data_IF_846867721155
#
_entry.id   IF_846867721155
#
_cell.length_a   1.000
_cell.length_b   1.000
_cell.length_c   1.000
_cell.angle_alpha   90.00
_cell.angle_beta   90.00
_cell.angle_gamma   90.00
#
_symmetry.space_group_name_H-M   'P 1'
#
loop_
_entity.id
_entity.type
_entity.pdbx_description
1 polymer ?
#
# COMPACT_ATOMS: atom_id res chain seq x y z
N UNK A 1 64.89 9.09 -12.37
CA UNK A 1 64.26 8.85 -12.85
C UNK A 1 64.22 7.62 -13.35
N UNK A 2 62.64 6.96 -13.65
CA UNK A 2 62.09 6.32 -14.31
C UNK A 2 61.75 4.67 -13.30
N UNK A 3 60.25 4.66 -13.59
CA UNK A 3 59.23 3.41 -13.00
C UNK A 3 59.61 2.26 -13.27
N UNK A 4 58.93 1.58 -12.54
CA UNK A 4 58.22 -0.16 -13.22
C UNK A 4 58.78 -0.98 -12.09
N UNK A 5 58.17 -1.97 -11.54
CA UNK A 5 56.49 -2.20 -11.90
C UNK A 5 56.03 -3.00 -10.88
N UNK A 6 55.44 -2.97 -9.95
CA UNK A 6 54.54 -3.60 -8.56
C UNK A 6 53.40 -4.21 -9.17
N UNK A 7 53.56 -5.57 -9.40
CA UNK A 7 52.53 -6.39 -10.22
C UNK A 7 51.25 -6.68 -8.64
N UNK A 8 50.77 -5.88 -8.23
CA UNK A 8 49.38 -6.36 -7.99
C UNK A 8 48.51 -7.49 -8.14
N UNK A 9 49.40 -8.67 -8.00
CA UNK A 9 47.68 -9.85 -8.10
C UNK A 9 46.87 -9.43 -7.12
N UNK A 10 45.55 -9.10 -8.00
CA UNK A 10 44.10 -9.26 -7.60
C UNK A 10 44.02 -10.22 -6.90
N UNK A 11 43.60 -10.62 -5.40
CA UNK A 11 42.96 -11.59 -4.97
C UNK A 11 41.74 -11.39 -4.74
N UNK A 12 41.20 -12.63 -6.03
CA UNK A 12 39.82 -12.88 -5.82
C UNK A 12 39.24 -13.55 -4.70
N UNK A 13 38.69 -12.51 -3.63
CA UNK A 13 38.04 -13.14 -2.21
C UNK A 13 36.59 -13.81 -3.15
N UNK A 14 36.89 -15.51 -3.43
CA UNK A 14 35.67 -16.12 -3.36
C UNK A 14 35.15 -16.43 -2.03
N UNK A 15 34.06 -15.61 -1.77
CA UNK A 15 33.40 -15.99 -0.98
C UNK A 15 32.02 -16.84 -1.35
N UNK A 16 32.32 -18.04 -0.82
CA UNK A 16 31.24 -19.58 -1.40
C UNK A 16 30.84 -19.01 -0.30
N UNK A 17 29.67 -18.43 0.07
CA UNK A 17 28.45 -18.89 0.87
C UNK A 17 28.03 -19.94 0.60
N UNK A 18 28.50 -21.30 1.57
CA UNK A 18 27.08 -22.16 1.36
C UNK A 18 26.27 -22.31 2.42
N UNK A 19 24.58 -22.03 2.12
CA UNK A 19 23.93 -22.19 3.15
C UNK A 19 23.84 -23.63 3.88
N UNK A 20 23.58 -23.55 5.09
CA UNK A 20 24.74 -24.32 6.47
C UNK A 20 23.10 -25.09 6.55
N UNK A 21 21.83 -25.03 6.31
CA UNK A 21 20.61 -25.09 6.80
C UNK A 21 19.81 -25.56 5.34
N UNK A 22 19.01 -26.66 5.11
CA UNK A 22 17.76 -27.02 4.02
C UNK A 22 16.86 -26.75 5.30
N UNK A 23 16.04 -25.93 5.67
CA UNK A 23 15.02 -25.98 6.31
C UNK A 23 13.86 -25.70 5.17
N UNK A 24 13.40 -27.01 4.90
CA UNK A 24 11.72 -26.96 4.07
C UNK A 24 11.03 -25.45 4.93
N UNK A 25 11.24 -24.32 4.14
CA UNK A 25 10.49 -23.26 3.86
C UNK A 25 8.99 -23.52 4.02
N UNK A 26 8.60 -23.18 5.25
CA UNK A 26 6.82 -23.59 5.13
C UNK A 26 6.48 -22.42 4.65
N UNK A 27 7.16 -21.06 4.17
CA UNK A 27 6.54 -20.18 3.89
C UNK A 27 7.44 -19.32 2.67
N UNK A 28 7.33 -19.55 1.36
CA UNK A 28 8.25 -18.83 0.27
C UNK A 28 8.59 -17.42 0.58
N UNK A 29 9.50 -17.12 -0.16
CA UNK A 29 10.12 -15.66 0.21
C UNK A 29 8.89 -14.72 -0.80
N UNK A 30 8.39 -15.71 -1.63
CA UNK A 30 7.05 -15.18 -2.59
C UNK A 30 5.52 -14.37 -1.83
N UNK A 31 5.82 -15.10 -0.61
CA UNK A 31 4.37 -15.14 -0.02
C UNK A 31 4.53 -13.47 1.13
N UNK A 32 5.89 -13.09 1.23
CA UNK A 32 6.14 -11.91 2.38
C UNK A 32 5.88 -10.90 1.93
N UNK A 33 4.54 -10.23 1.93
CA UNK A 33 4.62 -9.11 1.99
C UNK A 33 5.44 -8.14 2.58
N UNK A 34 6.13 -6.99 2.45
CA UNK A 34 6.73 -5.79 2.34
C UNK A 34 5.75 -4.74 3.89
N UNK A 35 5.60 -4.43 4.28
CA UNK A 35 4.78 -3.63 5.12
C UNK A 35 4.57 -2.58 4.47
N UNK A 36 6.03 -1.79 4.48
CA UNK A 36 6.12 -0.44 3.51
C UNK A 36 5.80 -0.07 2.45
N UNK A 37 5.04 -0.98 1.85
CA UNK A 37 4.09 -1.05 0.64
C UNK A 37 2.67 -0.69 1.30
N UNK A 38 1.85 -1.06 2.50
CA UNK A 38 0.96 -0.99 2.89
C UNK A 38 0.75 0.18 3.75
N UNK A 39 1.88 0.61 4.13
CA UNK A 39 1.37 1.38 4.84
C UNK A 39 2.35 3.56 4.28
N UNK A 40 1.43 4.18 4.09
CA UNK A 40 1.46 5.40 3.84
C UNK A 40 2.22 6.89 4.75
N UNK A 41 3.06 7.66 4.46
CA UNK A 41 3.08 8.95 5.91
C UNK A 41 2.66 10.09 5.31
N UNK A 42 1.94 11.17 5.85
CA UNK A 42 1.77 12.63 5.94
C UNK A 42 2.45 13.31 5.41
N UNK A 43 2.26 14.57 5.11
CA UNK A 43 3.51 15.26 4.43
C UNK A 43 4.00 15.55 5.42
N UNK A 44 4.90 15.58 6.52
CA UNK A 44 5.14 15.89 7.55
C UNK A 44 6.16 14.44 8.20
N UNK A 45 5.29 13.45 7.71
CA UNK A 45 6.50 12.04 8.14
C UNK A 45 6.47 11.79 9.53
N UNK A 46 5.02 12.35 10.71
CA UNK A 46 5.16 12.08 11.87
C UNK A 46 3.43 11.42 12.16
N UNK A 47 2.66 10.98 10.99
CA UNK A 47 1.66 10.08 10.66
C UNK A 47 1.76 8.87 9.82
N UNK A 48 2.31 7.51 10.61
CA UNK A 48 1.38 6.48 9.53
C UNK A 48 -0.07 5.77 9.41
N UNK A 49 -0.16 5.47 7.75
CA UNK A 49 -1.75 5.06 7.70
C UNK A 49 -1.48 3.64 6.83
N UNK A 50 -2.57 2.99 7.29
CA UNK A 50 -2.98 1.41 6.77
C UNK A 50 -4.14 1.53 6.39
N UNK A 51 -4.74 0.93 5.14
CA UNK A 51 -6.19 0.91 4.85
C UNK A 51 -6.27 -0.85 4.53
N UNK A 52 -7.60 -1.32 5.60
CA UNK A 52 -7.90 -2.59 4.93
C UNK A 52 -9.11 -2.23 4.69
N UNK A 53 -9.35 -3.17 3.74
CA UNK A 53 -10.66 -3.26 3.10
C UNK A 53 -11.61 -4.32 3.92
N UNK A 54 -12.74 -4.20 4.19
CA UNK A 54 -14.02 -4.82 4.59
C UNK A 54 -15.14 -5.30 3.85
N UNK A 55 -15.52 -4.56 3.52
CA UNK A 55 -16.11 -4.89 2.24
C UNK A 55 -15.99 -4.72 0.54
N UNK A 56 -16.54 -5.14 -0.43
CA UNK A 56 -16.65 -5.04 -2.08
C UNK A 56 -17.49 -5.24 -2.32
N UNK A 57 -18.24 -4.61 -3.29
CA UNK A 57 -19.27 -4.95 -4.22
C UNK A 57 -19.26 -6.13 -4.84
N UNK A 58 -20.53 -6.84 -5.51
CA UNK A 58 -20.34 -7.53 -6.35
C UNK A 58 -20.14 -7.17 -7.98
N UNK A 59 -20.28 -5.66 -8.05
CA UNK A 59 -20.66 -5.10 -9.78
C UNK A 59 -18.97 -5.91 -10.26
N UNK A 60 -19.43 -5.93 -11.42
CA UNK A 60 -18.96 -6.27 -12.16
C UNK A 60 -18.01 -4.92 -12.99
N UNK A 61 -16.72 -4.46 -12.79
CA UNK A 61 -16.26 -3.45 -13.63
C UNK A 61 -16.49 -3.39 -15.43
N UNK A 62 -17.08 -2.08 -15.68
CA UNK A 62 -17.56 -2.29 -16.62
C UNK A 62 -17.27 -2.60 -17.84
N UNK A 63 -15.79 -2.44 -17.61
CA UNK A 63 -14.99 -3.58 -18.79
C UNK A 63 -14.07 -4.16 -17.74
N UNK A 64 -13.29 -5.41 -18.23
CA UNK A 64 -12.13 -5.75 -17.99
C UNK A 64 -11.09 -5.62 -19.05
N UNK A 65 -10.49 -4.28 -18.97
CA UNK A 65 -9.57 -3.30 -19.44
C UNK A 65 -8.24 -4.17 -19.60
N UNK A 66 -7.47 -3.80 -20.13
CA UNK A 66 -6.39 -4.43 -20.25
C UNK A 66 -5.37 -3.78 -19.80
N UNK A 67 -5.67 -3.48 -18.74
CA UNK A 67 -4.75 -3.39 -17.18
C UNK A 67 -4.98 -4.29 -16.18
N UNK A 68 -6.03 -5.37 -16.01
CA UNK A 68 -6.20 -6.15 -15.30
C UNK A 68 -8.04 -6.23 -14.63
N UNK A 69 -7.94 -6.64 -13.87
CA UNK A 69 -9.35 -6.87 -13.14
C UNK A 69 -9.47 -5.60 -11.61
N UNK A 70 -10.55 -5.62 -11.39
CA UNK A 70 -11.13 -4.11 -10.74
C UNK A 70 -11.81 -4.48 -9.55
N UNK A 71 -11.86 -4.08 -8.37
CA UNK A 71 -12.93 -4.41 -7.33
C UNK A 71 -13.34 -2.96 -6.70
N UNK A 72 -14.74 -2.99 -6.81
CA UNK A 72 -14.63 -1.51 -6.04
C UNK A 72 -15.20 -2.51 -5.23
N UNK A 73 -14.59 -1.53 -3.97
CA UNK A 73 -14.47 -0.98 -2.56
C UNK A 73 -16.10 -0.37 -2.54
N UNK A 74 -16.47 -0.85 -0.58
CA UNK A 74 -18.09 -0.30 0.02
C UNK A 74 -17.12 0.20 1.18
N UNK A 75 -16.19 -0.60 1.84
CA UNK A 75 -16.16 -0.47 3.04
C UNK A 75 -15.20 -0.11 3.97
N UNK A 76 -14.39 0.13 4.05
CA UNK A 76 -12.31 0.36 4.26
C UNK A 76 -12.98 0.57 6.13
N UNK A 77 -11.34 0.23 7.01
CA UNK A 77 -11.29 0.74 8.43
C UNK A 77 -9.54 1.32 7.59
N UNK A 78 -9.15 2.64 8.21
CA UNK A 78 -8.28 3.75 8.17
C UNK A 78 -7.86 3.26 9.18
N UNK A 79 -6.21 2.99 9.50
CA UNK A 79 -5.50 3.31 10.84
C UNK A 79 -4.68 4.17 10.98
N UNK A 80 -4.70 5.36 11.26
CA UNK A 80 -3.56 6.34 12.22
C UNK A 80 -2.70 5.88 12.90
N UNK A 81 -1.88 6.02 12.80
CA UNK A 81 -0.70 5.75 13.97
C UNK A 81 0.03 7.10 13.72
N UNK A 82 0.02 7.38 15.42
CA UNK A 82 1.25 8.85 15.27
C UNK A 82 2.30 8.27 15.67
N UNK A 83 3.17 8.51 14.95
CA UNK A 83 4.70 8.24 15.49
C UNK A 83 5.60 8.73 16.61
N UNK A 84 5.60 9.67 16.46
CA UNK A 84 5.49 10.89 18.38
C UNK A 84 4.89 9.88 19.39
N UNK A 85 3.50 9.94 19.34
CA UNK A 85 2.99 9.84 20.74
C UNK A 85 2.63 8.36 21.06
N UNK A 86 2.86 7.60 19.55
CA UNK A 86 2.25 6.01 19.42
C UNK A 86 0.35 5.78 19.62
N UNK A 87 0.14 7.13 19.91
CA UNK A 87 -1.52 7.09 20.01
C UNK A 87 -2.26 6.64 18.22
N UNK A 88 -3.21 5.80 18.70
CA UNK A 88 -3.15 4.87 16.87
C UNK A 88 -5.03 5.88 16.97
N UNK A 89 -5.52 6.21 15.73
CA UNK A 89 -6.66 6.16 15.59
C UNK A 89 -7.34 5.48 14.54
N UNK A 90 -8.40 4.75 14.50
CA UNK A 90 -9.09 3.74 13.86
C UNK A 90 -10.38 4.25 13.34
N UNK A 91 -10.83 4.14 11.82
CA UNK A 91 -12.12 4.78 11.79
C UNK A 91 -12.68 4.03 10.62
N UNK A 92 -14.21 3.60 10.87
CA UNK A 92 -14.63 2.43 9.31
C UNK A 92 -15.22 3.82 8.92
N UNK A 93 -15.06 3.45 7.39
CA UNK A 93 -15.51 4.52 6.58
C UNK A 93 -16.35 3.61 5.37
N UNK A 94 -17.78 3.81 5.59
CA UNK A 94 -18.58 3.76 3.94
C UNK A 94 -18.24 4.45 3.16
N UNK A 95 -17.62 3.67 2.01
CA UNK A 95 -17.17 4.95 0.77
C UNK A 95 -18.44 4.72 0.13
N UNK A 96 -19.22 4.03 0.30
CA UNK A 96 -20.62 3.97 -0.80
C UNK A 96 -21.49 5.41 -0.24
N UNK A 97 -21.50 5.85 0.70
CA UNK A 97 -22.51 6.65 1.62
C UNK A 97 -21.91 7.75 1.26
N UNK A 98 -20.35 7.46 1.56
CA UNK A 98 -19.57 8.97 1.78
C UNK A 98 -19.41 9.58 -0.02
N UNK A 99 -19.71 8.65 -0.72
CA UNK A 99 -19.39 8.99 -2.49
C UNK A 99 -20.76 9.75 -2.67
N UNK A 100 -21.97 9.21 -2.01
CA UNK A 100 -23.62 9.10 -2.15
C UNK A 100 -24.01 11.15 -1.37
N UNK A 101 -23.24 10.91 -0.47
CA UNK A 101 -23.08 12.23 0.46
C UNK A 101 -22.38 13.34 -0.47
N UNK A 102 -21.02 12.56 -1.04
CA UNK A 102 -20.44 14.11 -1.37
C UNK A 102 -20.80 14.51 -3.35
N UNK A 103 -21.61 13.73 -3.76
CA UNK A 103 -22.55 13.84 -5.37
C UNK A 103 -23.60 15.25 -4.83
N UNK A 104 -24.46 14.87 -3.10
CA UNK A 104 -25.26 15.36 -2.97
C UNK A 104 -24.63 16.85 -2.74
N UNK A 105 -23.86 17.02 -1.56
CA UNK A 105 -23.32 18.46 -1.07
C UNK A 105 -22.88 18.80 -1.88
N UNK A 106 -22.23 18.77 -2.94
CA UNK A 106 -20.51 19.01 -3.63
C UNK A 106 -20.89 18.65 -5.18
N UNK A 107 -21.86 18.10 -5.74
CA UNK A 107 -22.15 17.56 -6.90
C UNK A 107 -20.71 17.18 -7.78
N UNK A 108 -19.66 16.50 -6.82
CA UNK A 108 -18.44 15.75 -7.59
C UNK A 108 -19.17 14.45 -6.91
N UNK A 109 -18.60 13.57 -9.16
CA UNK A 109 -18.90 12.51 -8.84
C UNK A 109 -17.23 11.78 -8.56
N UNK A 110 -17.02 10.71 -7.75
CA UNK A 110 -15.85 9.85 -7.56
C UNK A 110 -15.50 8.71 -8.75
N UNK A 111 -14.38 7.97 -9.02
CA UNK A 111 -14.28 6.81 -9.55
C UNK A 111 -13.46 6.08 -8.24
N UNK A 112 -13.27 6.68 -7.06
CA UNK A 112 -11.83 6.37 -6.51
C UNK A 112 -12.13 4.96 -6.27
N UNK A 113 -12.89 4.22 -5.92
CA UNK A 113 -14.00 3.22 -5.05
C UNK A 113 -12.88 1.74 -6.18
N UNK A 114 -12.62 2.22 -7.20
CA UNK A 114 -12.30 0.97 -8.16
C UNK A 114 -11.11 0.74 -8.08
N UNK A 115 -10.74 -0.12 -7.50
CA UNK A 115 -8.89 -0.14 -7.14
C UNK A 115 -8.66 -1.88 -7.59
N UNK A 116 -7.17 -1.63 -8.67
CA UNK A 116 -7.07 -2.65 -9.00
C UNK A 116 -6.43 -3.99 -7.88
N UNK A 117 -6.99 -5.31 -8.66
CA UNK A 117 -6.07 -6.04 -7.82
C UNK A 117 -5.06 -6.70 -7.15
N UNK A 118 -4.34 -5.93 -8.01
CA UNK A 118 -2.68 -5.74 -7.89
C UNK A 118 -2.48 -4.59 -7.12
N UNK A 119 -3.08 -3.82 -6.66
CA UNK A 119 -2.90 -3.10 -5.55
C UNK A 119 -3.47 -3.56 -4.46
N UNK A 120 -4.00 -4.67 -3.88
CA UNK A 120 -5.14 -5.34 -2.81
C UNK A 120 -3.72 -6.70 -2.23
N UNK A 121 -3.28 -6.52 -1.30
CA UNK A 121 -2.41 -7.28 -0.40
C UNK A 121 -2.64 -7.95 0.77
N UNK A 122 -2.80 -9.37 1.16
CA UNK A 122 -3.94 -9.78 2.05
C UNK A 122 -5.09 -8.80 2.75
N UNK A 123 -5.42 -8.42 2.10
CA UNK A 123 -6.90 -7.80 1.73
C UNK A 123 -6.45 -6.08 2.54
N UNK A 124 -4.99 -5.69 2.47
CA UNK A 124 -5.36 -4.22 2.50
C UNK A 124 -4.39 -3.83 0.95
N UNK A 125 -4.69 -2.38 1.34
CA UNK A 125 -4.30 -1.46 -0.22
C UNK A 125 -2.96 -0.75 0.23
N UNK A 126 -2.75 -0.70 -0.93
CA UNK A 126 -1.04 -0.34 -1.02
C UNK A 126 -1.33 1.13 -0.93
N UNK A 127 -0.15 1.64 -0.50
CA UNK A 127 0.14 2.88 -0.18
C UNK A 127 -0.04 4.04 -1.33
N UNK A 128 0.05 3.38 -2.60
CA UNK A 128 -0.49 3.76 -4.02
C UNK A 128 -1.49 4.41 -3.89
N UNK A 129 -2.74 3.55 -3.42
CA UNK A 129 -4.11 4.13 -3.47
C UNK A 129 -4.57 4.90 -2.42
N UNK A 130 -3.76 5.49 -1.30
CA UNK A 130 -4.52 5.56 -0.52
C UNK A 130 -4.79 6.89 0.13
N UNK A 131 -4.62 7.75 -0.62
CA UNK A 131 -5.33 9.09 -0.65
C UNK A 131 -6.05 9.20 -1.34
N UNK A 132 -5.97 8.45 -2.63
CA UNK A 132 -6.97 8.46 -3.58
C UNK A 132 -8.53 7.76 -3.09
N UNK A 133 -8.33 6.88 -2.64
CA UNK A 133 -9.26 6.08 -1.98
C UNK A 133 -10.11 6.78 -0.70
N UNK A 134 -9.16 7.91 0.68
CA UNK A 134 -9.75 8.30 0.84
C UNK A 134 -10.31 9.58 0.61
N UNK A 135 -9.91 10.27 -0.37
CA UNK A 135 -10.01 11.82 -0.79
C UNK A 135 -11.50 12.15 -0.59
N UNK A 136 -12.40 11.26 -1.33
CA UNK A 136 -13.93 11.77 -0.55
C UNK A 136 -14.37 12.05 1.08
N UNK A 137 -13.91 11.08 1.68
CA UNK A 137 -14.20 11.47 3.28
C UNK A 137 -13.20 12.45 3.31
N UNK A 138 -11.83 12.96 2.86
CA UNK A 138 -10.98 14.17 3.61
C UNK A 138 -12.00 15.16 2.76
N UNK A 139 -12.53 15.13 1.24
CA UNK A 139 -13.28 16.66 1.13
C UNK A 139 -14.54 16.86 2.10
N UNK A 140 -15.13 15.82 2.18
CA UNK A 140 -16.18 15.69 3.59
C UNK A 140 -15.53 15.89 5.06
N UNK A 141 -14.49 16.84 5.14
CA UNK A 141 -13.91 16.42 6.54
C UNK A 141 -14.31 15.73 7.60
N UNK A 142 -14.25 14.53 6.92
CA UNK A 142 -14.03 12.77 8.19
C UNK A 142 -12.94 12.46 7.98
N UNK A 143 -11.85 12.95 7.60
CA UNK A 143 -10.81 12.09 7.88
C UNK A 143 -9.49 13.65 7.38
N UNK A 144 -8.19 13.52 8.39
CA UNK A 144 -7.04 14.49 7.51
C UNK A 144 -5.82 13.64 8.27
N UNK A 145 -4.86 13.71 7.21
CA UNK A 145 -3.60 12.67 7.02
C UNK A 145 -2.60 14.07 6.88
#
# INVERSE_FOLDING_TARGET
MNEEKSNRKEKSVNTNFKPTTTHETKTSFDEFIDERILSSHNAFGDKEMKIKILEVSDEIAPLVTKFGDRVKINKIIVTIKHLQTQQIEEGEFDIESIEKELIEKRHYTSTNRWVPTSDIKNGYVTNSRHTSLISDAAALDYITF
#
